data_IF_083869459124
#
_entry.id   IF_083869459124
#
_cell.length_a   1.000
_cell.length_b   1.000
_cell.length_c   1.000
_cell.angle_alpha   90.00
_cell.angle_beta   90.00
_cell.angle_gamma   90.00
#
_symmetry.space_group_name_H-M   'P 1'
#
loop_
_entity.id
_entity.type
_entity.pdbx_description
1 polymer ?
#
# COMPACT_ATOMS: atom_id res chain seq x y z
N UNK A 1 28.05 -15.30 -45.81
CA UNK A 1 29.16 -15.38 -45.13
C UNK A 1 30.03 -16.22 -46.63
N UNK A 2 29.13 -17.34 -46.91
CA UNK A 2 29.86 -18.52 -47.81
C UNK A 2 30.54 -18.04 -49.29
N UNK A 3 29.82 -16.86 -49.49
CA UNK A 3 30.48 -16.18 -50.79
C UNK A 3 32.20 -15.83 -50.82
N UNK A 4 32.27 -15.22 -49.79
CA UNK A 4 33.98 -14.33 -49.48
C UNK A 4 34.76 -15.10 -49.12
N UNK A 5 34.31 -16.61 -48.33
CA UNK A 5 35.51 -17.86 -48.12
C UNK A 5 35.87 -18.29 -49.24
N UNK A 6 34.45 -18.48 -50.40
CA UNK A 6 34.88 -19.30 -51.75
C UNK A 6 35.95 -18.18 -52.63
N UNK A 7 35.39 -16.60 -53.11
CA UNK A 7 36.47 -16.26 -53.77
C UNK A 7 37.76 -15.84 -53.09
N UNK A 8 38.10 -15.81 -52.04
CA UNK A 8 39.37 -15.65 -51.38
C UNK A 8 40.22 -17.00 -51.33
N UNK A 9 39.60 -18.01 -51.24
CA UNK A 9 40.31 -19.65 -51.89
C UNK A 9 40.44 -19.80 -52.86
N UNK A 10 39.62 -18.77 -54.28
CA UNK A 10 40.00 -19.09 -55.74
C UNK A 10 40.93 -18.20 -56.25
N UNK A 11 41.24 -16.69 -55.39
CA UNK A 11 42.51 -16.04 -55.88
C UNK A 11 43.38 -16.53 -55.05
N UNK A 12 43.46 -17.14 -53.78
CA UNK A 12 44.81 -17.94 -53.27
C UNK A 12 44.95 -19.07 -54.32
N UNK A 13 44.39 -19.81 -54.61
CA UNK A 13 44.78 -20.80 -55.80
C UNK A 13 45.42 -20.55 -57.14
N UNK A 14 44.70 -19.59 -57.31
CA UNK A 14 45.19 -18.30 -58.70
C UNK A 14 46.61 -17.97 -59.03
N UNK A 15 46.93 -17.74 -57.25
CA UNK A 15 48.12 -17.23 -56.75
C UNK A 15 49.12 -18.33 -57.00
N UNK A 16 49.24 -19.50 -56.13
CA UNK A 16 49.24 -20.85 -56.88
C UNK A 16 49.94 -20.98 -57.80
N UNK A 17 48.96 -21.00 -58.52
CA UNK A 17 49.36 -21.40 -60.21
C UNK A 17 50.02 -20.34 -61.36
N UNK A 18 50.17 -18.76 -60.78
CA UNK A 18 51.10 -17.50 -61.28
C UNK A 18 52.51 -18.54 -60.81
N UNK A 19 52.48 -18.54 -59.52
CA UNK A 19 54.13 -18.66 -58.73
C UNK A 19 54.47 -20.15 -59.90
N UNK A 20 53.59 -20.75 -59.65
CA UNK A 20 53.98 -22.27 -60.66
C UNK A 20 54.48 -22.25 -62.15
N UNK A 21 53.97 -21.15 -62.40
CA UNK A 21 54.31 -20.67 -63.94
C UNK A 21 55.61 -20.27 -64.21
N UNK A 22 56.49 -19.19 -63.11
CA UNK A 22 57.62 -18.64 -62.63
C UNK A 22 58.69 -19.74 -62.50
N UNK A 23 57.69 -20.66 -62.20
CA UNK A 23 59.36 -21.82 -61.33
C UNK A 23 59.98 -22.53 -63.02
N UNK A 24 61.27 -23.08 -62.44
CA UNK A 24 62.44 -23.29 -63.53
C UNK A 24 61.99 -24.82 -64.00
N UNK A 25 61.70 -25.06 -65.16
CA UNK A 25 61.82 -25.91 -66.15
C UNK A 25 61.26 -27.23 -65.70
N UNK A 26 60.96 -27.85 -64.43
CA UNK A 26 59.80 -29.42 -64.65
C UNK A 26 58.82 -28.97 -64.21
N UNK A 27 58.18 -28.00 -64.08
CA UNK A 27 56.19 -27.49 -63.79
C UNK A 27 56.09 -26.75 -64.71
N UNK A 28 56.29 -26.08 -66.11
CA UNK A 28 55.99 -25.00 -66.69
C UNK A 28 54.31 -25.14 -67.38
N UNK A 29 53.50 -24.80 -66.83
CA UNK A 29 52.18 -24.87 -67.66
C UNK A 29 51.81 -24.16 -69.28
N UNK A 30 51.67 -25.28 -69.91
CA UNK A 30 51.30 -24.83 -71.48
C UNK A 30 51.06 -23.47 -71.77
N UNK A 31 51.56 -22.90 -72.73
CA UNK A 31 50.79 -21.62 -73.02
C UNK A 31 49.55 -21.15 -73.29
N UNK A 32 48.87 -22.30 -73.39
CA UNK A 32 47.35 -22.36 -73.32
C UNK A 32 46.54 -22.32 -71.90
N UNK A 33 47.14 -23.12 -71.13
CA UNK A 33 47.49 -23.19 -69.61
C UNK A 33 47.12 -21.54 -68.90
N UNK A 34 48.85 -21.00 -69.07
CA UNK A 34 49.10 -19.78 -69.01
C UNK A 34 48.30 -18.43 -69.60
N UNK A 35 47.73 -18.93 -71.17
CA UNK A 35 46.35 -17.58 -71.54
C UNK A 35 45.34 -18.38 -71.17
N UNK A 36 44.45 -18.73 -70.49
CA UNK A 36 43.69 -18.80 -69.67
C UNK A 36 44.08 -18.46 -68.00
N UNK A 37 44.89 -18.56 -67.09
CA UNK A 37 45.54 -18.05 -66.22
C UNK A 37 44.91 -16.53 -66.27
N UNK A 38 45.90 -16.13 -67.40
CA UNK A 38 45.45 -14.61 -67.46
C UNK A 38 44.28 -14.23 -67.66
N UNK A 39 43.46 -14.61 -68.35
CA UNK A 39 41.92 -14.85 -68.49
C UNK A 39 41.31 -14.40 -67.46
N UNK A 40 41.62 -15.69 -66.36
CA UNK A 40 41.01 -15.98 -65.10
C UNK A 40 41.25 -14.68 -64.18
N UNK A 41 42.31 -14.49 -64.19
CA UNK A 41 42.77 -13.24 -63.80
C UNK A 41 42.14 -11.82 -63.73
N UNK A 42 41.74 -11.08 -65.01
CA UNK A 42 41.25 -10.23 -65.56
C UNK A 42 39.95 -10.74 -64.89
N UNK A 43 39.15 -11.69 -65.34
CA UNK A 43 38.01 -11.83 -65.17
C UNK A 43 37.45 -11.72 -63.38
N UNK A 44 38.25 -12.11 -62.61
CA UNK A 44 38.26 -12.11 -61.08
C UNK A 44 38.62 -10.47 -60.69
N UNK A 45 39.61 -9.91 -61.33
CA UNK A 45 39.58 -8.46 -61.43
C UNK A 45 38.76 -7.37 -61.63
N UNK A 46 38.10 -7.51 -62.28
CA UNK A 46 36.47 -6.92 -62.69
C UNK A 46 35.67 -7.66 -61.86
N UNK A 47 35.53 -8.59 -61.35
CA UNK A 47 34.56 -9.55 -59.97
C UNK A 47 34.67 -8.68 -58.87
N UNK A 48 36.11 -8.39 -58.54
CA UNK A 48 36.33 -7.66 -57.10
C UNK A 48 36.42 -6.26 -57.58
N UNK A 49 36.14 -5.40 -58.29
CA UNK A 49 36.30 -4.05 -58.54
C UNK A 49 34.59 -3.80 -58.40
N UNK A 50 33.84 -5.26 -59.01
CA UNK A 50 32.35 -4.65 -59.07
C UNK A 50 31.71 -5.08 -57.46
N UNK A 51 32.63 -6.49 -56.77
CA UNK A 51 32.08 -6.41 -55.27
C UNK A 51 32.70 -4.97 -54.11
N UNK A 52 33.93 -4.42 -54.51
CA UNK A 52 33.92 -3.32 -53.68
C UNK A 52 33.38 -1.99 -54.38
N UNK A 53 32.95 -1.98 -55.16
CA UNK A 53 31.63 -1.15 -55.57
C UNK A 53 30.35 -1.07 -54.60
N UNK A 54 29.84 -2.56 -54.92
CA UNK A 54 28.55 -2.96 -54.57
C UNK A 54 28.76 -2.99 -52.80
N UNK A 55 30.36 -2.96 -51.85
CA UNK A 55 30.34 -2.89 -50.35
C UNK A 55 30.30 -1.20 -50.03
N UNK A 56 30.96 -0.66 -50.86
CA UNK A 56 31.01 0.99 -51.09
C UNK A 56 29.54 1.85 -50.63
N UNK A 57 28.69 1.25 -51.30
CA UNK A 57 27.47 2.01 -51.89
C UNK A 57 26.42 0.99 -50.47
N UNK A 58 26.90 -0.11 -50.17
CA UNK A 58 26.25 -0.78 -48.74
C UNK A 58 26.68 0.08 -47.72
N UNK A 59 27.98 0.62 -47.49
CA UNK A 59 28.41 1.16 -46.57
C UNK A 59 27.97 2.62 -46.44
N UNK A 60 27.64 3.24 -47.59
CA UNK A 60 26.82 5.00 -47.27
C UNK A 60 25.41 4.37 -46.91
N UNK A 61 24.38 3.18 -47.40
CA UNK A 61 23.52 3.19 -46.58
C UNK A 61 23.32 2.53 -45.49
N UNK A 62 24.56 2.04 -45.14
CA UNK A 62 24.80 1.30 -43.42
C UNK A 62 24.85 2.76 -42.89
N UNK A 63 25.21 3.84 -42.92
CA UNK A 63 25.56 4.52 -42.31
C UNK A 63 24.02 5.81 -42.22
N UNK A 64 23.28 5.72 -42.98
CA UNK A 64 22.28 6.76 -43.00
C UNK A 64 21.18 5.40 -42.21
N UNK A 65 21.42 4.43 -42.47
CA UNK A 65 20.47 3.28 -41.21
C UNK A 65 20.88 3.69 -39.70
N UNK A 66 22.27 3.64 -39.82
CA UNK A 66 22.41 4.39 -38.25
C UNK A 66 22.21 5.29 -38.04
N UNK A 67 22.12 6.18 -38.86
CA UNK A 67 21.74 7.50 -38.32
C UNK A 67 20.30 7.34 -37.83
N UNK A 68 19.08 6.93 -38.56
CA UNK A 68 17.93 7.02 -38.63
C UNK A 68 17.47 5.92 -36.91
N UNK A 69 18.44 4.69 -36.85
CA UNK A 69 18.56 4.43 -35.93
C UNK A 69 18.84 4.76 -34.79
N UNK A 70 19.66 6.26 -34.49
CA UNK A 70 19.91 6.95 -33.51
C UNK A 70 18.67 7.94 -33.16
N UNK A 71 18.11 8.59 -34.15
CA UNK A 71 16.89 10.04 -33.91
C UNK A 71 15.68 8.89 -33.47
N UNK A 72 15.99 7.36 -34.22
CA UNK A 72 14.63 6.93 -33.38
C UNK A 72 14.56 6.30 -32.05
N UNK A 73 16.07 6.21 -31.76
CA UNK A 73 16.20 5.76 -30.31
C UNK A 73 16.01 6.83 -29.31
N UNK A 74 16.23 8.21 -29.68
CA UNK A 74 15.95 9.81 -29.13
C UNK A 74 14.42 10.31 -28.81
N UNK A 75 14.06 9.69 -29.77
CA UNK A 75 12.45 10.05 -29.63
C UNK A 75 11.53 9.22 -29.05
N UNK A 76 12.08 7.85 -29.47
CA UNK A 76 11.60 6.54 -28.31
C UNK A 76 11.71 6.86 -26.76
N UNK A 77 13.01 7.84 -26.62
CA UNK A 77 13.47 7.62 -25.20
C UNK A 77 12.32 8.87 -24.38
N UNK A 78 12.25 9.97 -25.20
CA UNK A 78 11.81 10.77 -25.26
C UNK A 78 9.73 11.04 -25.11
N UNK A 79 9.65 9.08 -25.72
CA UNK A 79 8.15 9.69 -25.46
C UNK A 79 7.88 8.76 -23.90
N UNK A 80 8.80 7.91 -23.93
CA UNK A 80 9.04 7.15 -22.38
C UNK A 80 8.78 7.95 -21.59
N UNK A 81 9.76 9.32 -21.46
CA UNK A 81 10.02 10.19 -20.23
C UNK A 81 8.46 10.53 -20.48
N UNK A 82 7.94 11.31 -21.44
CA UNK A 82 6.76 11.67 -21.79
C UNK A 82 5.62 10.90 -21.02
N UNK A 83 5.47 9.82 -21.59
CA UNK A 83 4.29 8.52 -20.90
C UNK A 83 4.66 8.52 -19.08
N UNK A 84 5.73 8.62 -18.66
CA UNK A 84 6.08 8.41 -17.65
C UNK A 84 5.32 9.80 -16.41
N UNK A 85 5.76 11.20 -17.07
CA UNK A 85 5.14 12.63 -16.52
C UNK A 85 3.72 12.36 -16.76
N UNK A 86 3.03 11.36 -17.74
CA UNK A 86 1.52 11.72 -17.90
C UNK A 86 1.26 10.96 -17.19
N UNK A 87 1.42 9.91 -16.66
CA UNK A 87 1.10 9.51 -15.81
C UNK A 87 1.07 9.52 -14.21
N UNK A 88 2.72 10.18 -14.08
CA UNK A 88 2.49 10.57 -12.93
C UNK A 88 2.07 11.93 -12.79
N UNK A 89 1.44 12.33 -13.60
CA UNK A 89 0.64 13.76 -12.86
C UNK A 89 -0.64 13.27 -13.22
N UNK A 90 -1.12 12.56 -14.24
CA UNK A 90 -2.87 11.90 -14.08
C UNK A 90 -3.01 11.28 -12.35
N UNK A 91 -1.81 10.23 -12.09
CA UNK A 91 -1.70 9.67 -10.52
C UNK A 91 -2.18 10.73 -9.43
N UNK A 92 -1.51 11.60 -9.14
CA UNK A 92 -1.20 13.03 -8.31
C UNK A 92 -2.76 13.86 -8.54
N UNK A 93 -3.11 13.22 -9.71
CA UNK A 93 -4.61 14.42 -9.99
C UNK A 93 -5.74 13.42 -9.73
N UNK A 94 -5.81 12.29 -9.94
CA UNK A 94 -7.04 11.21 -9.70
C UNK A 94 -6.95 11.08 -7.84
N UNK A 95 -5.35 11.02 -7.60
CA UNK A 95 -5.19 11.26 -6.01
C UNK A 95 -6.21 12.53 -5.22
N UNK A 96 -5.54 13.39 -5.89
CA UNK A 96 -6.27 14.82 -5.25
C UNK A 96 -7.55 15.35 -5.45
N UNK A 97 -7.61 14.69 -6.28
CA UNK A 97 -9.43 14.61 -6.81
C UNK A 97 -10.02 13.89 -5.95
N UNK A 98 -9.83 12.51 -5.61
CA UNK A 98 -10.35 11.56 -4.45
C UNK A 98 -10.23 12.30 -3.57
N UNK A 99 -9.11 13.24 -2.82
CA UNK A 99 -9.05 13.34 -1.43
C UNK A 99 -10.07 15.00 -1.31
N UNK A 100 -10.17 15.62 -2.25
CA UNK A 100 -10.68 16.86 -2.40
C UNK A 100 -12.22 16.59 -1.96
N UNK A 101 -12.69 15.15 -3.41
CA UNK A 101 -13.95 14.80 -3.17
C UNK A 101 -14.56 14.37 -1.10
N UNK A 102 -13.60 13.62 -0.76
CA UNK A 102 -13.81 13.58 0.61
C UNK A 102 -13.78 14.72 1.41
N UNK A 103 -13.01 15.44 1.40
CA UNK A 103 -13.65 16.57 1.82
C UNK A 103 -14.43 17.20 2.15
N UNK A 104 -15.07 17.70 1.12
CA UNK A 104 -16.17 18.06 0.16
C UNK A 104 -17.21 17.38 0.93
N UNK A 105 -17.45 16.16 0.46
CA UNK A 105 -18.10 15.05 1.98
C UNK A 105 -18.57 16.11 3.44
N UNK A 106 -17.32 15.74 3.86
CA UNK A 106 -16.71 16.11 5.55
C UNK A 106 -17.47 17.69 5.67
N UNK A 107 -17.31 18.56 4.71
CA UNK A 107 -17.46 19.55 5.09
C UNK A 107 -18.76 19.66 4.35
N UNK A 108 -19.57 19.15 3.57
CA UNK A 108 -21.01 19.64 3.55
C UNK A 108 -21.86 18.72 5.12
N UNK A 109 -21.15 17.89 5.69
CA UNK A 109 -22.19 17.38 6.75
C UNK A 109 -21.57 18.38 8.18
N UNK A 110 -20.36 18.75 8.24
CA UNK A 110 -20.14 19.82 9.05
C UNK A 110 -20.89 20.88 8.65
N UNK A 111 -21.52 21.59 7.68
CA UNK A 111 -22.07 22.58 7.75
C UNK A 111 -23.94 22.44 7.86
N UNK A 112 -24.30 21.27 7.52
CA UNK A 112 -25.70 20.78 8.17
C UNK A 112 -25.70 21.03 9.61
N UNK A 113 -24.49 20.67 10.15
CA UNK A 113 -24.80 20.77 11.92
C UNK A 113 -23.37 22.03 12.38
N UNK A 114 -23.11 23.25 12.45
CA UNK A 114 -22.32 24.21 12.55
C UNK A 114 -22.14 24.43 13.69
N UNK A 115 -21.19 24.33 14.23
CA UNK A 115 -20.73 24.42 15.87
C UNK A 115 -20.10 25.84 16.23
N UNK A 116 -20.86 26.65 17.29
CA UNK A 116 -19.99 27.82 17.18
C UNK A 116 -18.80 27.53 17.73
N UNK A 117 -17.52 28.35 17.51
CA UNK A 117 -16.35 28.36 17.74
C UNK A 117 -16.14 28.71 18.70
N UNK A 118 -16.78 29.54 19.46
CA UNK A 118 -16.83 30.50 21.01
C UNK A 118 -17.38 29.23 21.96
N UNK A 119 -18.22 28.76 21.72
CA UNK A 119 -18.37 27.27 22.49
C UNK A 119 -17.44 26.26 22.28
N UNK A 120 -16.76 25.88 21.48
CA UNK A 120 -16.11 24.63 21.11
C UNK A 120 -14.35 25.50 22.19
N UNK A 121 -13.95 26.56 21.93
CA UNK A 121 -13.11 27.47 22.67
C UNK A 121 -13.25 27.14 24.06
N UNK A 122 -14.71 27.32 24.95
CA UNK A 122 -15.19 27.23 26.18
C UNK A 122 -15.01 25.87 26.77
N UNK A 123 -15.44 24.78 25.49
CA UNK A 123 -15.94 23.42 26.22
C UNK A 123 -14.20 23.15 25.85
N UNK A 124 -13.52 23.66 25.42
CA UNK A 124 -11.62 23.23 25.11
C UNK A 124 -11.27 23.17 26.35
N UNK A 125 -11.42 24.53 26.87
CA UNK A 125 -10.65 25.12 27.94
C UNK A 125 -11.80 24.29 29.38
N UNK A 126 -12.38 24.11 29.46
CA UNK A 126 -13.13 23.59 30.30
C UNK A 126 -12.88 22.00 30.60
N UNK A 127 -13.02 21.41 29.36
CA UNK A 127 -12.24 20.09 29.41
C UNK A 127 -10.56 20.14 29.75
N UNK A 128 -9.85 21.13 29.33
CA UNK A 128 -8.25 21.09 29.57
C UNK A 128 -8.03 21.57 31.51
N UNK A 129 -9.24 22.21 31.78
CA UNK A 129 -8.88 22.70 33.41
C UNK A 129 -9.65 21.44 34.47
N UNK A 130 -10.67 21.16 34.06
CA UNK A 130 -11.01 19.63 34.39
C UNK A 130 -10.30 18.40 34.42
N UNK A 131 -10.54 17.53 35.55
CA UNK A 131 -9.40 16.31 35.79
C UNK A 131 -8.98 15.93 34.32
N UNK A 132 -8.20 14.91 34.27
CA UNK A 132 -7.10 14.87 32.97
C UNK A 132 -8.34 14.28 31.89
N UNK A 133 -7.65 14.63 30.49
CA UNK A 133 -8.98 13.83 29.52
C UNK A 133 -8.25 12.35 29.53
N UNK A 134 -7.46 11.59 30.01
CA UNK A 134 -7.14 10.24 29.97
C UNK A 134 -6.05 10.49 30.75
N UNK A 135 -5.95 9.03 32.05
CA UNK A 135 -5.45 8.53 32.96
C UNK A 135 -4.01 8.78 32.24
N UNK A 136 -3.01 9.17 32.96
CA UNK A 136 -1.69 8.78 33.06
C UNK A 136 -1.06 7.96 33.02
N UNK A 137 0.08 7.25 31.66
CA UNK A 137 0.47 5.88 32.24
C UNK A 137 0.71 5.69 34.15
N UNK A 138 1.02 6.65 34.59
CA UNK A 138 1.86 6.44 36.06
C UNK A 138 0.48 6.38 36.96
N UNK A 139 -0.58 6.60 36.99
CA UNK A 139 -1.48 7.46 37.82
C UNK A 139 -1.73 5.99 38.40
N UNK A 140 -1.86 6.30 39.66
CA UNK A 140 -2.12 5.91 41.20
C UNK A 140 -3.38 5.89 41.82
N UNK A 141 -3.72 5.68 42.64
CA UNK A 141 -5.17 5.98 43.63
C UNK A 141 -4.83 6.66 44.46
N UNK A 142 -5.17 8.03 44.07
CA UNK A 142 -4.92 9.78 44.99
C UNK A 142 -4.11 10.50 44.14
N UNK A 143 -3.80 10.23 42.94
CA UNK A 143 -3.53 10.99 41.58
C UNK A 143 -4.97 11.79 41.11
N UNK A 144 -4.63 13.25 41.38
CA UNK A 144 -5.51 14.20 41.16
C UNK A 144 -6.39 14.06 39.22
N UNK A 145 -5.41 13.54 38.61
CA UNK A 145 -4.93 13.75 37.09
C UNK A 145 -6.02 12.66 36.74
N UNK A 146 -7.14 12.16 37.43
CA UNK A 146 -7.92 11.44 36.68
C UNK A 146 -8.94 11.23 35.71
N UNK A 147 -9.38 10.62 35.04
CA UNK A 147 -10.60 10.92 34.01
C UNK A 147 -11.90 10.63 34.06
N UNK A 148 -12.22 9.94 35.59
CA UNK A 148 -13.40 9.54 35.69
C UNK A 148 -13.74 10.41 37.03
N UNK A 149 -14.91 10.78 37.36
CA UNK A 149 -15.66 11.24 38.50
C UNK A 149 -15.21 10.46 39.86
N UNK A 150 -14.91 10.41 40.95
CA UNK A 150 -14.76 9.64 42.17
C UNK A 150 -16.72 9.47 43.37
N UNK A 151 -16.21 8.28 43.67
CA UNK A 151 -17.40 7.74 44.27
C UNK A 151 -18.29 9.33 45.53
N UNK A 152 -17.51 9.95 45.48
CA UNK A 152 -17.43 11.01 46.90
C UNK A 152 -18.13 12.43 46.17
N UNK A 153 -17.46 12.80 45.00
CA UNK A 153 -18.15 13.34 43.45
C UNK A 153 -19.64 12.67 42.92
N UNK A 154 -19.26 11.35 42.36
CA UNK A 154 -21.00 10.80 42.33
C UNK A 154 -22.07 10.91 43.23
N UNK A 155 -21.53 10.75 44.41
CA UNK A 155 -22.57 10.68 45.76
C UNK A 155 -22.92 11.78 46.20
N UNK A 156 -22.15 13.27 45.37
CA UNK A 156 -22.15 14.50 45.47
C UNK A 156 -23.26 15.14 44.74
N UNK A 157 -23.61 14.34 43.67
CA UNK A 157 -23.84 14.37 42.48
C UNK A 157 -25.40 14.31 42.35
N UNK A 158 -25.88 14.69 41.43
CA UNK A 158 -27.98 15.13 41.70
C UNK A 158 -28.58 13.24 41.82
N UNK A 159 -27.97 12.44 40.69
CA UNK A 159 -27.72 10.87 41.42
C UNK A 159 -27.74 11.11 42.58
N UNK A 160 -26.91 10.88 43.31
CA UNK A 160 -26.47 10.55 45.00
C UNK A 160 -27.15 11.06 46.19
N UNK A 161 -27.89 12.99 45.65
CA UNK A 161 -28.70 13.05 46.59
C UNK A 161 -30.06 12.94 46.05
N UNK A 162 -30.81 12.65 45.12
CA UNK A 162 -32.10 12.06 45.06
C UNK A 162 -32.09 10.23 45.55
N UNK A 163 -31.24 9.04 45.34
CA UNK A 163 -31.08 7.93 46.00
C UNK A 163 -31.07 8.52 47.71
N UNK A 164 -30.66 9.47 48.27
CA UNK A 164 -30.53 9.66 49.84
C UNK A 164 -32.01 10.30 50.29
N UNK A 165 -32.35 10.82 49.64
CA UNK A 165 -33.56 11.83 49.47
C UNK A 165 -34.78 10.27 49.55
N UNK A 166 -34.51 9.49 48.55
CA UNK A 166 -35.86 8.51 48.47
C UNK A 166 -35.27 7.94 50.10
N UNK A 167 -33.79 7.55 50.34
CA UNK A 167 -33.84 6.65 51.60
C UNK A 167 -34.31 7.00 52.80
N UNK A 168 -34.11 8.59 53.21
CA UNK A 168 -34.28 9.51 54.37
C UNK A 168 -36.12 9.67 54.05
N UNK A 169 -36.60 9.75 53.41
CA UNK A 169 -38.07 9.42 53.47
C UNK A 169 -38.71 8.09 53.87
N UNK A 170 -38.05 7.03 53.71
CA UNK A 170 -38.14 5.70 54.01
C UNK A 170 -38.13 5.67 55.72
N UNK A 171 -37.36 5.98 56.26
CA UNK A 171 -36.62 6.10 57.15
C UNK A 171 -37.32 6.90 58.36
N UNK A 172 -37.71 8.12 57.90
CA UNK A 172 -39.24 9.08 58.51
C UNK A 172 -40.51 8.38 58.96
N UNK A 173 -40.82 7.57 57.75
CA UNK A 173 -41.98 6.42 57.52
C UNK A 173 -41.89 5.79 58.72
N UNK A 174 -40.52 4.76 59.11
CA UNK A 174 -40.28 3.75 59.84
C UNK A 174 -40.03 4.41 61.46
N UNK A 175 -40.00 5.20 61.43
CA UNK A 175 -39.38 5.82 62.96
C UNK A 175 -40.69 6.05 63.57
N UNK A 176 -42.20 5.86 63.27
CA UNK A 176 -43.16 5.38 63.59
C UNK A 176 -43.96 4.03 63.83
N UNK A 177 -42.96 3.48 63.26
CA UNK A 177 -43.59 1.83 63.24
C UNK A 177 -42.14 1.10 64.47
N UNK A 178 -41.59 1.63 64.54
CA UNK A 178 -40.20 1.23 64.85
C UNK A 178 -40.75 0.82 66.85
N UNK A 179 -41.93 0.60 67.19
CA UNK A 179 -41.59 0.26 69.49
C UNK A 179 -42.59 -1.10 69.02
N UNK A 180 -42.17 -2.01 67.68
CA UNK A 180 -41.93 -3.54 68.64
C UNK A 180 -41.65 -4.39 67.22
N UNK A 181 -40.51 -4.96 67.84
CA UNK A 181 -40.16 -6.32 67.50
C UNK A 181 -38.61 -6.49 67.86
N UNK A 182 -37.79 -6.97 68.88
CA UNK A 182 -36.74 -7.37 69.35
C UNK A 182 -36.75 -8.65 68.63
N UNK A 183 -35.60 -9.31 67.94
CA UNK A 183 -34.93 -10.87 67.85
C UNK A 183 -35.42 -11.66 66.38
N UNK A 184 -34.35 -11.57 66.67
CA UNK A 184 -33.84 -13.09 65.13
C UNK A 184 -33.61 -12.32 63.06
N UNK A 185 -32.85 -12.08 63.23
CA UNK A 185 -32.00 -13.11 61.94
C UNK A 185 -32.44 -13.72 60.73
N UNK A 186 -32.75 -12.84 59.75
CA UNK A 186 -32.21 -13.44 58.56
C UNK A 186 -31.82 -12.64 57.69
N UNK A 187 -30.66 -12.24 57.16
CA UNK A 187 -30.37 -11.65 56.04
C UNK A 187 -31.21 -11.56 55.03
N UNK A 188 -31.87 -10.80 54.33
CA UNK A 188 -32.91 -10.88 53.14
C UNK A 188 -32.09 -10.21 51.92
N UNK A 189 -32.02 -10.60 50.89
CA UNK A 189 -30.59 -10.44 50.08
C UNK A 189 -31.32 -9.36 49.29
N UNK A 190 -30.74 -7.94 49.59
CA UNK A 190 -30.96 -6.67 48.46
C UNK A 190 -29.12 -7.70 48.04
N UNK A 191 -29.81 -7.59 46.33
CA UNK A 191 -28.05 -8.33 45.50
C UNK A 191 -27.26 -7.41 45.40
N UNK A 192 -25.89 -8.16 45.92
CA UNK A 192 -25.00 -7.77 45.79
C UNK A 192 -23.95 -7.69 44.57
N UNK A 193 -23.95 -6.91 43.92
CA UNK A 193 -23.03 -6.94 42.99
C UNK A 193 -21.71 -6.77 43.48
N UNK A 194 -21.04 -8.06 43.60
CA UNK A 194 -19.76 -8.08 43.76
C UNK A 194 -19.13 -8.18 42.62
N UNK A 195 -17.98 -7.30 42.09
CA UNK A 195 -16.79 -7.63 41.30
C UNK A 195 -16.01 -8.55 41.21
N UNK A 196 -16.12 -9.95 40.96
CA UNK A 196 -14.81 -10.61 41.09
C UNK A 196 -14.02 -10.24 39.41
N UNK A 197 -12.75 -10.66 40.03
CA UNK A 197 -11.50 -10.00 39.01
C UNK A 197 -11.45 -10.88 37.78
N UNK A 198 -12.23 -12.14 37.57
CA UNK A 198 -12.52 -13.09 37.07
C UNK A 198 -13.84 -13.15 35.43
N UNK A 199 -13.65 -12.12 35.23
CA UNK A 199 -14.00 -11.82 33.83
C UNK A 199 -15.52 -12.51 33.01
N UNK A 200 -16.05 -13.19 34.03
CA UNK A 200 -17.66 -13.90 33.67
C UNK A 200 -18.54 -13.39 34.04
N UNK A 201 -19.23 -12.88 33.60
CA UNK A 201 -20.33 -12.19 34.25
C UNK A 201 -22.00 -13.84 34.62
N UNK A 202 -22.36 -14.27 35.28
CA UNK A 202 -22.76 -15.08 35.90
C UNK A 202 -24.78 -14.86 35.96
N UNK A 203 -25.21 -14.89 35.16
CA UNK A 203 -26.56 -14.03 35.75
C UNK A 203 -26.80 -16.05 36.44
N UNK A 204 -27.60 -15.99 37.66
CA UNK A 204 -28.49 -17.42 38.07
C UNK A 204 -29.83 -16.65 37.92
N UNK A 205 -30.55 -17.06 36.99
CA UNK A 205 -32.11 -17.32 37.10
C UNK A 205 -32.49 -18.41 37.32
N UNK A 206 -33.08 -18.77 38.70
CA UNK A 206 -34.03 -19.82 39.17
C UNK A 206 -35.09 -19.96 38.42
N UNK A 207 -35.81 -21.51 37.98
CA UNK A 207 -37.03 -21.69 37.90
C UNK A 207 -37.83 -22.78 36.96
N UNK A 208 -37.50 -23.66 36.33
CA UNK A 208 -38.19 -24.85 36.75
C UNK A 208 -39.29 -24.99 35.03
N UNK A 209 -38.77 -26.47 34.44
CA UNK A 209 -39.77 -26.95 33.79
C UNK A 209 -39.47 -27.48 32.46
N UNK A 210 -38.85 -28.89 32.16
CA UNK A 210 -38.61 -29.74 30.70
C UNK A 210 -39.27 -30.23 30.03
N UNK A 211 -39.57 -30.55 29.13
CA UNK A 211 -39.87 -31.76 27.97
C UNK A 211 -39.71 -31.23 26.63
N UNK A 212 -39.55 -31.50 25.82
CA UNK A 212 -38.20 -32.68 25.20
C UNK A 212 -38.42 -32.85 23.76
N UNK A 213 -37.49 -33.21 23.12
CA UNK A 213 -36.86 -34.04 21.70
C UNK A 213 -37.63 -32.99 21.04
N UNK A 214 -36.65 -33.40 19.78
CA UNK A 214 -36.43 -33.59 18.28
C UNK A 214 -35.88 -32.97 17.14
N UNK A 215 -35.36 -33.46 16.50
CA UNK A 215 -34.09 -32.00 15.85
C UNK A 215 -35.01 -31.59 14.00
N UNK A 216 -34.99 -30.79 13.73
CA UNK A 216 -35.21 -29.91 12.45
C UNK A 216 -34.47 -29.15 12.00
N UNK A 217 -34.06 -29.53 10.82
CA UNK A 217 -32.97 -28.14 9.98
C UNK A 217 -34.53 -26.77 9.91
N UNK A 218 -33.97 -25.41 9.90
CA UNK A 218 -33.99 -24.40 9.00
C UNK A 218 -33.96 -24.06 7.99
N UNK A 219 -34.62 -24.62 7.18
CA UNK A 219 -34.68 -23.80 5.37
C UNK A 219 -34.27 -22.11 5.66
N UNK A 220 -34.10 -21.73 4.79
CA UNK A 220 -33.74 -20.43 4.40
C UNK A 220 -34.87 -19.30 4.53
N UNK A 221 -34.31 -18.14 5.35
CA UNK A 221 -34.90 -17.32 5.51
C UNK A 221 -34.19 -15.56 5.12
N UNK A 222 -34.07 -14.76 4.32
CA UNK A 222 -33.07 -13.90 3.74
C UNK A 222 -33.72 -13.22 4.84
N UNK A 223 -32.65 -12.24 5.17
CA UNK A 223 -32.53 -11.22 5.62
C UNK A 223 -31.32 -9.67 5.07
N UNK A 224 -31.59 -9.64 4.34
CA UNK A 224 -30.13 -8.44 3.90
C UNK A 224 -30.23 -7.26 4.89
N UNK A 225 -29.62 -7.44 5.50
CA UNK A 225 -28.98 -6.06 6.49
C UNK A 225 -27.11 -6.09 5.83
N UNK A 226 -27.17 -5.05 5.22
CA UNK A 226 -25.97 -4.52 4.84
C UNK A 226 -24.77 -3.85 5.88
N UNK A 227 -24.26 -4.38 7.15
CA UNK A 227 -23.30 -3.79 7.96
C UNK A 227 -21.96 -3.41 7.21
N UNK A 228 -22.14 -2.37 6.83
CA UNK A 228 -20.70 -1.23 6.27
C UNK A 228 -19.30 -2.09 7.40
N UNK A 229 -18.49 -2.25 6.62
CA UNK A 229 -16.96 -2.75 6.90
C UNK A 229 -16.25 -1.27 7.25
N UNK A 230 -16.67 -0.79 8.53
CA UNK A 230 -15.32 0.45 8.37
C UNK A 230 -13.98 -0.22 8.06
N UNK A 231 -13.33 -0.12 7.22
CA UNK A 231 -11.96 -0.58 7.35
C UNK A 231 -10.98 0.68 7.63
N UNK A 232 -10.14 0.67 9.08
CA UNK A 232 -9.84 1.33 9.48
C UNK A 232 -8.21 1.07 8.97
N UNK A 233 -8.11 1.69 7.95
CA UNK A 233 -6.49 1.78 7.39
C UNK A 233 -5.49 2.51 8.24
N UNK A 234 -5.09 1.80 9.28
CA UNK A 234 -3.61 1.92 10.06
C UNK A 234 -2.58 2.58 9.05
N UNK A 235 -2.37 3.66 8.91
CA UNK A 235 -1.32 4.44 8.16
C UNK A 235 -0.15 4.00 8.73
N UNK A 236 0.68 3.24 7.81
CA UNK A 236 2.16 3.13 8.20
C UNK A 236 2.75 4.42 8.10
N UNK A 237 3.52 4.73 9.00
CA UNK A 237 4.46 5.61 9.16
C UNK A 237 5.75 5.62 8.45
N UNK A 238 6.17 5.77 7.44
CA UNK A 238 7.53 6.04 6.84
C UNK A 238 8.42 7.10 7.11
N UNK A 239 9.08 6.36 8.10
CA UNK A 239 9.97 7.50 9.07
C UNK A 239 11.36 7.03 7.76
N UNK A 240 11.38 8.16 7.20
CA UNK A 240 12.89 8.67 6.06
C UNK A 240 13.77 9.59 6.74
N UNK A 241 14.20 9.36 7.68
CA UNK A 241 15.26 10.03 8.49
C UNK A 241 16.61 10.01 6.85
N UNK A 242 16.64 11.35 6.10
CA UNK A 242 17.69 11.90 5.58
C UNK A 242 18.63 12.53 6.96
N UNK A 243 19.93 11.99 7.27
CA UNK A 243 21.15 12.00 7.91
C UNK A 243 22.10 13.18 7.58
N UNK A 244 21.84 14.12 6.89
CA UNK A 244 22.83 15.13 6.37
C UNK A 244 23.70 15.16 6.83
N UNK A 245 25.23 14.61 6.75
CA UNK A 245 26.34 14.93 7.18
C UNK A 245 27.39 16.93 6.47
N UNK A 246 27.30 17.83 7.64
CA UNK A 246 27.74 18.67 7.30
C UNK A 246 29.17 18.44 7.80
N UNK A 247 30.50 19.12 6.75
CA UNK A 247 31.96 19.23 6.81
C UNK A 247 32.18 20.52 6.54
N UNK A 248 32.41 20.78 8.16
CA UNK A 248 33.33 22.22 8.42
C UNK A 248 34.77 21.87 8.83
#
# INVERSE_FOLDING_TARGET
MAFNHSFIGDLRTLGQLVDNSVAPKHQKLSPQEQHAVVQLLIAKDAELKKTIKVASDQAAVEKVISGIQAELAKVDSAIQNLEQQLYDAHHKLSMGLYQARQKLKIISAANKRPVNSEELVRYAHRISSTNAVSAPATWQQGDPRRPYPIDVEMRAGVLGQNCQLLHTQQHLSDSLLQRHHSTDSNSSGVGMFAWQPSGECAIVTGGGGGVGVGGGTPHTTAVVQKKQQDDVEVMSTDSSSSSSSDSQ
#
